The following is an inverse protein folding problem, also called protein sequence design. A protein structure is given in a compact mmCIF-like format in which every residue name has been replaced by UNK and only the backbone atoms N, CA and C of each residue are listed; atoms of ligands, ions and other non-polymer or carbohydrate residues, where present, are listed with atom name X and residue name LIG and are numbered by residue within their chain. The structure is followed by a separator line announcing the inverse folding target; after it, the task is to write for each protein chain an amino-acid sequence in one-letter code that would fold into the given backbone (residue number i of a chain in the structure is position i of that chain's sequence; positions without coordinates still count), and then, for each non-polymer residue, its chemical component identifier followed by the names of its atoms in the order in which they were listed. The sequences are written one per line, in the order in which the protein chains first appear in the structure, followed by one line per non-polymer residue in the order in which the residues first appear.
data_IF_958281067599
#
_entry.id   IF_958281067599
#
_cell.length_a   1.000
_cell.length_b   1.000
_cell.length_c   1.000
_cell.angle_alpha   90.00
_cell.angle_beta   90.00
_cell.angle_gamma   90.00
#
_symmetry.space_group_name_H-M   'P 1'
#
loop_
_entity.id
_entity.type
_entity.pdbx_description
1 polymer ?
#
# COMPACT_ATOMS: atom_id res chain seq x y z
N UNK A 1 18.02 -35.78 -1.40
CA UNK A 1 16.36 -35.41 -0.68
C UNK A 1 16.14 -35.28 0.52
N UNK A 2 16.26 -34.09 0.53
CA UNK A 2 16.04 -33.47 1.97
C UNK A 2 14.71 -32.95 2.28
N UNK A 3 14.59 -33.44 4.03
CA UNK A 3 13.22 -32.94 4.27
C UNK A 3 13.14 -31.68 4.35
N UNK A 4 11.58 -31.10 4.02
CA UNK A 4 11.00 -30.16 4.42
C UNK A 4 11.25 -29.16 5.21
N UNK A 5 12.10 -28.15 4.85
CA UNK A 5 12.57 -27.25 6.11
C UNK A 5 12.15 -25.72 5.60
N UNK A 6 11.77 -24.87 7.35
CA UNK A 6 11.43 -23.48 6.83
C UNK A 6 12.87 -22.96 6.48
N UNK A 7 12.81 -22.16 5.18
CA UNK A 7 14.42 -20.84 5.13
C UNK A 7 14.06 -20.08 5.47
N UNK A 8 12.61 -19.55 5.22
CA UNK A 8 12.63 -17.62 6.09
C UNK A 8 11.32 -17.81 6.36
N UNK A 9 10.96 -16.62 7.54
CA UNK A 9 9.84 -16.36 8.00
C UNK A 9 9.55 -14.92 8.06
N UNK A 10 8.54 -14.58 8.04
CA UNK A 10 8.06 -13.38 7.56
C UNK A 10 6.93 -12.77 8.73
N UNK A 11 7.01 -12.40 9.77
CA UNK A 11 5.76 -11.44 10.25
C UNK A 11 5.17 -10.48 9.80
N UNK A 12 3.72 -10.85 9.48
CA UNK A 12 2.78 -9.28 9.55
C UNK A 12 2.44 -9.32 10.36
N UNK A 13 1.21 -8.70 9.87
CA UNK A 13 0.21 -7.91 11.44
C UNK A 13 0.35 -9.00 12.66
N UNK A 14 0.78 -8.49 13.79
CA UNK A 14 -0.02 -9.24 14.99
C UNK A 14 0.83 -10.35 15.07
N UNK A 15 -0.38 -11.34 15.19
CA UNK A 15 -0.32 -13.12 14.98
C UNK A 15 -0.34 -13.46 14.10
N UNK A 16 -0.39 -13.09 12.61
CA UNK A 16 0.13 -13.97 11.19
C UNK A 16 1.35 -13.94 10.79
N UNK A 17 1.87 -14.73 10.58
CA UNK A 17 3.05 -15.35 9.86
C UNK A 17 3.21 -15.84 8.41
N UNK A 18 3.89 -15.67 7.59
CA UNK A 18 4.18 -16.38 6.31
C UNK A 18 5.21 -17.18 6.91
N UNK A 19 5.66 -18.51 6.66
CA UNK A 19 6.63 -19.24 6.11
C UNK A 19 7.20 -19.72 5.06
N UNK A 20 8.47 -19.83 4.47
CA UNK A 20 8.75 -19.91 3.24
C UNK A 20 9.73 -21.18 3.54
N UNK A 21 9.24 -22.29 2.60
CA UNK A 21 9.75 -23.47 2.92
C UNK A 21 10.47 -23.87 1.54
N UNK A 22 12.10 -24.79 2.02
CA UNK A 22 13.02 -24.75 0.81
C UNK A 22 12.29 -25.51 -0.52
N UNK A 23 10.86 -25.98 -0.43
CA UNK A 23 10.45 -26.64 -1.50
C UNK A 23 9.78 -25.67 -2.66
N UNK A 24 9.60 -24.07 -2.30
CA UNK A 24 9.43 -23.04 -3.00
C UNK A 24 7.59 -23.03 -1.97
N UNK A 25 7.49 -23.80 -1.35
CA UNK A 25 5.85 -23.30 -1.08
C UNK A 25 5.76 -22.30 -0.16
N UNK A 26 4.86 -21.45 0.49
CA UNK A 26 4.43 -20.50 1.38
C UNK A 26 3.70 -20.60 2.01
N UNK A 27 3.96 -20.79 3.50
CA UNK A 27 2.26 -21.58 4.51
C UNK A 27 1.90 -20.18 5.22
N UNK A 28 1.02 -19.52 5.14
CA UNK A 28 0.32 -18.61 6.22
C UNK A 28 -0.47 -19.37 7.47
N UNK A 29 0.27 -18.91 8.63
CA UNK A 29 0.09 -19.15 9.93
C UNK A 29 -0.19 -18.19 11.02
N UNK A 30 -1.70 -18.48 11.70
CA UNK A 30 -2.05 -17.39 12.46
C UNK A 30 -1.68 -18.33 14.09
N UNK A 31 -1.12 -17.50 15.16
CA UNK A 31 -0.97 -17.60 16.18
C UNK A 31 -2.10 -18.33 16.97
N UNK A 32 -1.83 -19.61 17.75
CA UNK A 32 -2.97 -20.17 18.50
C UNK A 32 -4.53 -20.60 17.96
N UNK A 33 -4.16 -20.66 16.17
CA UNK A 33 -4.76 -21.51 15.19
C UNK A 33 -4.10 -23.33 15.04
N UNK A 34 -4.57 -24.21 15.16
CA UNK A 34 -3.65 -25.47 14.61
C UNK A 34 -3.73 -25.70 13.59
N UNK A 35 -4.34 -25.14 12.77
CA UNK A 35 -4.06 -25.88 10.84
C UNK A 35 -3.55 -24.53 10.54
N UNK A 36 -2.79 -24.13 9.51
CA UNK A 36 -2.25 -23.69 8.28
C UNK A 36 -3.34 -22.64 7.75
N UNK A 37 -3.76 -21.40 7.56
CA UNK A 37 -4.84 -20.60 6.98
C UNK A 37 -4.85 -20.49 5.49
N UNK A 38 -3.22 -20.62 4.89
CA UNK A 38 -3.11 -21.48 3.39
C UNK A 38 -1.81 -22.22 2.80
N UNK A 39 -1.92 -22.60 2.02
CA UNK A 39 -0.75 -23.00 1.55
C UNK A 39 -0.62 -22.62 -0.18
N UNK A 40 0.47 -21.52 -0.45
CA UNK A 40 0.76 -21.53 -1.72
C UNK A 40 2.13 -21.97 -2.16
N UNK A 41 2.01 -22.17 -3.73
CA UNK A 41 3.31 -22.46 -4.07
C UNK A 41 3.86 -21.43 -5.34
N UNK A 42 5.07 -21.00 -5.05
CA UNK A 42 5.37 -19.67 -5.35
C UNK A 42 7.31 -19.83 -5.48
N UNK A 43 7.69 -19.77 -6.55
CA UNK A 43 9.21 -19.59 -6.31
C UNK A 43 9.83 -18.08 -6.28
N UNK A 44 8.89 -17.12 -5.93
CA UNK A 44 9.07 -15.98 -5.62
C UNK A 44 8.69 -15.32 -4.00
N UNK A 45 9.49 -16.38 -3.13
CA UNK A 45 9.07 -15.93 -1.95
C UNK A 45 10.34 -14.98 -1.55
N UNK A 46 9.93 -13.85 -1.13
CA UNK A 46 10.80 -12.91 -0.64
C UNK A 46 10.19 -11.94 0.31
N UNK A 47 10.87 -11.08 1.34
CA UNK A 47 9.60 -9.98 1.86
C UNK A 47 9.23 -8.90 0.97
N UNK A 48 10.39 -8.28 -0.08
CA UNK A 48 9.96 -7.40 -1.34
C UNK A 48 8.92 -7.97 -2.02
N UNK A 49 8.73 -8.95 -2.33
CA UNK A 49 7.78 -9.59 -3.03
C UNK A 49 6.30 -10.48 -2.71
N UNK A 50 5.92 -10.26 -1.48
CA UNK A 50 4.91 -10.49 -0.55
C UNK A 50 4.53 -9.94 0.05
N UNK A 51 2.89 -9.02 -0.16
CA UNK A 51 2.49 -7.95 1.06
C UNK A 51 1.22 -8.82 1.63
N UNK A 52 0.96 -8.68 2.95
CA UNK A 52 -0.29 -9.16 3.51
C UNK A 52 -0.52 -8.21 4.30
N UNK A 53 -2.06 -7.95 4.41
CA UNK A 53 -3.02 -6.72 4.83
C UNK A 53 -4.20 -7.05 5.07
N UNK A 54 -4.63 -7.24 6.15
CA UNK A 54 -6.11 -7.15 6.94
C UNK A 54 -7.01 -5.84 6.63
N UNK A 55 -7.73 -6.79 5.71
CA UNK A 55 -9.38 -5.64 4.90
C UNK A 55 -10.64 -5.68 6.07
N UNK A 56 -10.69 -4.53 6.56
CA UNK A 56 -11.48 -4.44 7.62
C UNK A 56 -13.25 -4.10 6.61
N UNK A 57 -13.12 -3.48 5.32
CA UNK A 57 -13.95 -2.90 5.02
C UNK A 57 -14.47 -3.70 3.97
N UNK A 58 -14.29 -4.90 3.14
CA UNK A 58 -14.82 -5.95 2.90
C UNK A 58 -15.85 -6.85 3.24
N UNK A 59 -16.76 -6.50 3.97
CA UNK A 59 -18.27 -7.10 4.13
C UNK A 59 -18.37 -8.05 5.13
N UNK A 60 -17.24 -9.20 5.51
CA UNK A 60 -17.24 -10.08 5.85
C UNK A 60 -15.72 -10.56 7.08
N UNK A 61 -15.86 -10.05 7.80
CA UNK A 61 -14.70 -10.20 9.27
C UNK A 61 -13.23 -9.55 8.49
N UNK A 62 -12.41 -9.68 9.54
CA UNK A 62 -10.95 -9.13 8.82
C UNK A 62 -10.24 -10.00 7.95
N UNK A 63 -10.60 -9.81 6.36
CA UNK A 63 -10.16 -10.74 5.33
C UNK A 63 -8.83 -10.24 5.59
N UNK A 64 -8.04 -11.64 5.18
CA UNK A 64 -6.86 -11.47 5.10
C UNK A 64 -6.24 -11.34 3.56
N UNK A 65 -5.93 -10.10 3.51
CA UNK A 65 -5.20 -9.90 1.63
C UNK A 65 -3.90 -10.12 1.55
N UNK A 66 -3.50 -11.47 0.52
CA UNK A 66 -2.20 -11.56 0.24
C UNK A 66 -1.49 -11.28 -1.53
N UNK A 67 -0.68 -10.54 -1.69
CA UNK A 67 -0.61 -10.39 -2.33
C UNK A 67 1.03 -10.86 -2.83
N UNK A 68 1.49 -11.71 -3.77
CA UNK A 68 2.19 -12.64 -3.88
C UNK A 68 2.47 -12.65 -5.79
N UNK A 69 3.63 -12.64 -6.14
CA UNK A 69 4.12 -13.27 -7.77
C UNK A 69 3.88 -14.82 -8.28
N UNK A 70 3.17 -14.51 -8.63
CA UNK A 70 2.77 -16.29 -9.72
C UNK A 70 4.25 -16.39 -10.74
N UNK A 71 4.31 -15.73 -11.08
CA UNK A 71 5.68 -15.63 -11.89
C UNK A 71 6.40 -14.20 -12.07
N UNK A 72 7.72 -13.80 -12.90
CA UNK A 72 8.38 -13.16 -12.59
C UNK A 72 7.79 -11.55 -12.96
N UNK A 73 6.40 -11.65 -13.25
CA UNK A 73 5.75 -10.14 -14.29
C UNK A 73 4.32 -10.34 -14.14
N UNK A 74 3.90 -11.54 -13.15
CA UNK A 74 2.81 -11.44 -12.62
C UNK A 74 1.87 -11.47 -10.89
N UNK A 75 1.42 -10.71 -10.96
CA UNK A 75 0.99 -10.62 -9.26
C UNK A 75 -0.30 -11.18 -9.47
N UNK A 76 -0.52 -11.84 -8.23
CA UNK A 76 -1.84 -12.23 -7.72
C UNK A 76 -2.44 -11.90 -6.67
N UNK A 77 -3.33 -11.76 -6.37
CA UNK A 77 -4.32 -11.14 -5.11
C UNK A 77 -5.59 -11.83 -4.77
N UNK A 78 -5.15 -12.31 -3.19
CA UNK A 78 -6.05 -13.61 -3.06
C UNK A 78 -6.04 -13.27 -1.34
N UNK A 79 -7.85 -13.56 -1.10
CA UNK A 79 -8.09 -13.38 0.52
C UNK A 79 -7.63 -15.03 0.47
N UNK A 80 -6.96 -14.97 1.87
CA UNK A 80 -6.16 -16.03 2.50
C UNK A 80 -6.93 -16.99 3.26
N UNK A 81 -8.32 -16.79 3.53
CA UNK A 81 -9.45 -17.67 4.04
C UNK A 81 -9.86 -18.73 3.30
N UNK A 82 -10.11 -17.79 2.22
CA UNK A 82 -11.17 -18.26 1.02
C UNK A 82 -10.47 -18.47 -0.07
N UNK A 83 -8.86 -18.38 -0.29
CA UNK A 83 -8.14 -18.69 -1.35
C UNK A 83 -8.68 -18.33 -2.24
N UNK A 84 -9.70 -17.52 -2.41
CA UNK A 84 -10.33 -17.02 -3.41
C UNK A 84 -9.68 -15.58 -4.47
N UNK A 85 -9.64 -15.58 -5.46
CA UNK A 85 -8.11 -14.32 -6.26
C UNK A 85 -9.80 -13.18 -6.46
N UNK A 86 -8.88 -12.24 -5.78
CA UNK A 86 -9.42 -10.86 -5.53
C UNK A 86 -8.56 -9.56 -6.91
N UNK A 87 -7.87 -10.39 -7.30
CA UNK A 87 -7.53 -9.54 -8.59
C UNK A 87 -5.82 -10.20 -8.74
N UNK A 88 -5.48 -9.64 -10.13
CA UNK A 88 -4.46 -10.36 -10.73
C UNK A 88 -3.71 -9.00 -11.59
N UNK A 89 -2.64 -9.00 -12.02
CA UNK A 89 -1.70 -7.89 -12.20
C UNK A 89 -0.87 -8.54 -13.03
N UNK A 90 -0.94 -8.09 -14.45
CA UNK A 90 0.32 -8.70 -15.09
C UNK A 90 1.08 -7.39 -16.09
N UNK A 91 2.15 -7.25 -15.89
CA UNK A 91 3.11 -6.39 -16.77
C UNK A 91 3.94 -7.15 -17.63
N UNK A 92 4.84 -6.42 -18.74
CA UNK A 92 5.46 -6.36 -19.82
C UNK A 92 7.36 -6.93 -19.06
N UNK A 93 7.24 -5.93 -18.22
CA UNK A 93 8.65 -6.29 -17.14
C UNK A 93 8.49 -7.13 -16.15
N UNK A 94 9.95 -7.22 -15.81
CA UNK A 94 10.30 -8.43 -14.06
C UNK A 94 9.98 -6.96 -13.06
N UNK A 95 8.89 -7.68 -11.84
CA UNK A 95 8.81 -6.56 -10.79
C UNK A 95 10.12 -7.50 -9.45
N UNK A 96 9.94 -6.22 -8.85
CA UNK A 96 11.37 -5.93 -8.49
C UNK A 96 10.81 -5.89 -6.56
N UNK A 97 9.51 -5.26 -6.40
CA UNK A 97 8.84 -5.17 -5.37
C UNK A 97 7.25 -4.38 -5.41
N UNK A 98 6.81 -5.09 -4.06
CA UNK A 98 5.43 -4.79 -4.05
C UNK A 98 4.56 -4.51 -2.55
N UNK A 99 4.12 -3.33 -2.46
CA UNK A 99 3.39 -3.26 -1.13
C UNK A 99 2.00 -3.10 -1.17
N UNK A 100 1.30 -3.94 -0.47
CA UNK A 100 -0.33 -3.80 -0.48
C UNK A 100 -0.65 -2.07 0.63
N UNK A 101 -1.33 -1.20 0.64
CA UNK A 101 -2.24 -0.26 1.54
C UNK A 101 -2.40 -0.69 2.78
N UNK A 102 -2.70 -0.21 4.18
CA UNK A 102 -2.97 -0.42 5.04
C UNK A 102 -4.34 -0.97 5.25
N UNK A 103 -4.87 -0.67 4.44
CA UNK A 103 -6.34 -1.05 4.38
C UNK A 103 -6.27 -2.39 3.04
N UNK A 104 -5.65 -2.87 2.60
CA UNK A 104 -5.47 -3.82 1.51
C UNK A 104 -6.52 -3.84 0.17
N UNK A 105 -6.35 -2.41 0.30
CA UNK A 105 -7.65 -2.33 -0.91
C UNK A 105 -6.58 -1.80 -2.39
N UNK A 106 -5.34 -1.28 -2.32
CA UNK A 106 -5.02 -0.79 -3.34
C UNK A 106 -3.37 -1.52 -3.09
N UNK A 107 -2.41 -1.99 -4.25
CA UNK A 107 -1.45 -2.80 -4.23
C UNK A 107 -0.33 -1.10 -4.85
N UNK A 108 0.97 -1.29 -4.10
CA UNK A 108 1.61 0.02 -4.75
C UNK A 108 3.01 -1.77 -5.00
N UNK A 109 3.22 -1.41 -6.38
CA UNK A 109 4.74 -2.01 -7.08
C UNK A 109 5.55 -1.24 -8.03
N UNK A 110 6.48 -1.74 -8.38
CA UNK A 110 7.70 -1.48 -9.03
C UNK A 110 8.23 -2.52 -10.17
N UNK A 111 8.53 -2.23 -10.80
CA UNK A 111 9.48 -3.10 -12.16
C UNK A 111 10.76 -2.99 -11.90
N UNK A 112 11.24 -3.97 -12.66
CA UNK A 112 12.89 -4.04 -13.06
C UNK A 112 13.43 -2.52 -13.65
N UNK A 113 12.62 -1.78 -14.17
CA UNK A 113 12.87 -0.69 -14.88
C UNK A 113 12.65 0.43 -13.91
N UNK A 114 12.45 0.12 -12.73
CA UNK A 114 11.87 1.17 -11.88
C UNK A 114 10.67 1.90 -12.32
N UNK A 115 10.01 1.55 -13.12
CA UNK A 115 8.75 2.19 -12.90
C UNK A 115 7.57 1.80 -12.06
N UNK A 116 6.77 2.79 -11.35
CA UNK A 116 6.27 2.64 -10.00
C UNK A 116 5.21 2.82 -10.83
N UNK A 117 3.71 1.63 -10.24
CA UNK A 117 2.71 1.75 -10.29
C UNK A 117 1.74 1.72 -9.23
N UNK A 118 0.54 1.91 -9.37
CA UNK A 118 -1.03 1.59 -7.97
C UNK A 118 -1.88 0.87 -8.86
N UNK A 119 -2.44 -0.39 -8.27
CA UNK A 119 -3.24 -0.92 -8.83
C UNK A 119 -4.58 -1.10 -7.82
N UNK A 120 -5.76 -0.45 -7.48
CA UNK A 120 -6.79 -0.67 -6.77
C UNK A 120 -7.54 -1.54 -7.72
N UNK A 121 -7.89 -2.10 -5.97
CA UNK A 121 -8.56 -3.49 -6.26
C UNK A 121 -10.40 -3.82 -6.12
N UNK A 122 -10.61 -2.07 -6.05
CA UNK A 122 -11.96 -2.02 -5.89
C UNK A 122 -12.96 -2.19 -6.84
N UNK A 123 -12.19 -1.01 -8.23
CA UNK A 123 -12.14 -1.36 -9.36
C UNK A 123 -11.15 -1.66 -10.37
N UNK A 124 -10.49 -2.11 -10.49
CA UNK A 124 -9.38 -3.29 -10.90
C UNK A 124 -8.65 -2.09 -11.97
N UNK A 125 -8.57 -0.66 -11.41
CA UNK A 125 -7.79 0.05 -12.34
C UNK A 125 -6.17 -0.50 -12.21
N UNK A 126 -5.65 -0.12 -13.19
CA UNK A 126 -3.93 -0.06 -13.06
C UNK A 126 -3.16 1.39 -13.48
N UNK A 127 -2.92 2.11 -13.02
CA UNK A 127 -2.33 3.63 -12.82
C UNK A 127 -0.80 3.36 -13.12
N UNK A 128 0.08 3.98 -13.82
CA UNK A 128 1.33 4.32 -13.47
C UNK A 128 2.18 5.79 -12.84
N UNK A 129 2.52 6.36 -11.97
CA UNK A 129 2.59 7.18 -11.11
C UNK A 129 4.16 7.62 -11.66
N UNK A 130 5.00 6.65 -11.60
CA UNK A 130 6.60 7.53 -11.59
C UNK A 130 7.95 6.67 -12.35
N UNK A 131 8.18 7.08 -13.46
CA UNK A 131 9.68 6.26 -14.04
C UNK A 131 10.54 6.52 -13.01
N UNK A 132 11.80 6.01 -13.23
CA UNK A 132 12.71 5.91 -12.92
C UNK A 132 13.22 6.15 -11.21
N UNK A 133 11.78 5.09 -10.52
CA UNK A 133 11.36 5.34 -9.14
C UNK A 133 12.78 4.83 -8.55
N UNK A 134 13.63 5.39 -7.31
CA UNK A 134 14.54 4.78 -6.64
C UNK A 134 13.87 4.23 -4.88
N UNK A 135 12.94 4.90 -4.87
CA UNK A 135 12.25 4.78 -3.35
C UNK A 135 10.75 4.72 -3.63
N UNK A 136 10.17 4.01 -2.89
CA UNK A 136 8.71 4.03 -2.66
C UNK A 136 8.29 3.37 -1.86
N UNK A 137 6.69 4.03 -0.57
CA UNK A 137 6.67 3.64 -0.03
C UNK A 137 5.12 4.12 0.72
N UNK A 138 4.28 3.12 0.75
CA UNK A 138 2.91 4.32 1.71
C UNK A 138 3.31 4.69 3.31
N UNK A 139 3.04 6.05 3.23
CA UNK A 139 2.90 6.62 4.78
C UNK A 139 2.36 5.85 5.64
N UNK A 140 2.40 6.17 6.79
CA UNK A 140 1.75 4.99 7.77
C UNK A 140 0.70 5.33 8.07
N UNK A 141 -0.44 4.45 8.27
CA UNK A 141 -1.63 4.48 8.57
C UNK A 141 -2.49 5.09 7.34
N UNK A 142 -2.38 5.82 5.80
CA UNK A 142 -2.34 6.47 5.41
C UNK A 142 -2.56 5.93 3.82
N UNK A 143 -3.48 6.37 2.61
CA UNK A 143 -3.75 5.76 1.61
C UNK A 143 -2.65 7.36 0.55
N UNK A 144 -1.41 7.17 1.41
CA UNK A 144 -0.31 8.36 0.70
C UNK A 144 0.56 7.46 0.03
N UNK A 145 1.18 8.13 -1.23
CA UNK A 145 2.70 7.65 -1.52
C UNK A 145 3.39 7.90 -1.62
N UNK A 146 4.62 7.96 -1.20
CA UNK A 146 5.77 8.73 -0.99
C UNK A 146 7.00 7.71 -2.07
N UNK A 147 7.48 8.92 -2.74
CA UNK A 147 8.10 8.36 -4.04
C UNK A 147 9.50 9.28 -4.26
N UNK A 148 10.58 8.29 -4.54
CA UNK A 148 11.94 9.67 -5.28
C UNK A 148 12.40 8.91 -6.50
N UNK A 149 12.38 9.96 -7.42
CA UNK A 149 13.16 10.19 -8.33
C UNK A 149 14.15 11.01 -8.41
N UNK A 150 15.66 10.20 -8.64
CA UNK A 150 16.58 11.31 -8.54
C UNK A 150 16.71 12.23 -7.35
N UNK A 151 16.40 13.43 -7.64
CA UNK A 151 17.06 14.84 -6.36
C UNK A 151 15.34 15.12 -5.89
N UNK A 152 14.13 14.16 -6.45
CA UNK A 152 12.99 15.03 -5.93
C UNK A 152 12.41 14.09 -5.26
N UNK A 153 11.42 14.33 -4.39
CA UNK A 153 10.78 13.65 -3.51
C UNK A 153 8.79 13.74 -4.52
N UNK A 154 8.41 12.53 -4.24
CA UNK A 154 6.88 12.33 -5.01
C UNK A 154 5.94 12.28 -3.97
N UNK A 155 4.89 12.92 -3.70
CA UNK A 155 3.87 12.95 -2.74
C UNK A 155 2.45 12.64 -3.06
N UNK A 156 1.93 11.40 -3.51
CA UNK A 156 0.49 11.24 -3.58
C UNK A 156 -0.53 11.70 -2.55
N UNK A 157 -1.28 12.72 -2.66
CA UNK A 157 -2.16 12.25 -1.39
C UNK A 157 -3.33 11.58 -1.88
N UNK A 158 -3.77 11.57 -3.01
CA UNK A 158 -5.02 10.37 -3.61
C UNK A 158 -4.21 9.87 -4.90
N UNK A 159 -3.32 8.39 -4.80
CA UNK A 159 -2.94 7.85 -5.87
C UNK A 159 -3.40 7.37 -7.09
N UNK A 160 -4.74 7.46 -7.01
CA UNK A 160 -5.67 6.84 -7.90
C UNK A 160 -5.75 8.46 -8.73
N UNK A 161 -5.13 9.66 -8.82
CA UNK A 161 -4.63 10.44 -9.96
C UNK A 161 -3.87 10.94 -9.77
N UNK A 162 -2.98 10.06 -10.31
CA UNK A 162 -1.59 10.36 -10.99
C UNK A 162 -0.98 11.69 -11.41
N UNK A 163 -1.91 13.13 -11.87
CA UNK A 163 -1.67 14.49 -12.27
C UNK A 163 -1.51 15.16 -10.86
N UNK A 164 -2.17 14.55 -9.74
CA UNK A 164 -2.53 15.47 -8.23
C UNK A 164 -1.05 15.24 -7.69
N UNK A 165 0.00 15.18 -8.34
CA UNK A 165 1.67 15.05 -7.60
C UNK A 165 2.14 16.13 -6.63
N UNK A 166 2.26 16.27 -5.91
CA UNK A 166 3.23 16.95 -4.80
C UNK A 166 5.03 16.45 -5.18
N UNK A 167 5.54 17.64 -5.60
CA UNK A 167 6.97 17.63 -6.30
C UNK A 167 8.02 18.45 -5.25
N UNK A 168 8.79 17.89 -4.43
CA UNK A 168 9.63 18.80 -3.62
C UNK A 168 10.73 18.47 -3.86
N UNK A 169 12.20 19.42 -4.28
CA UNK A 169 13.57 19.06 -4.23
C UNK A 169 14.35 18.99 -3.09
N UNK A 170 15.39 17.57 -3.23
CA UNK A 170 15.63 16.93 -2.05
C UNK A 170 17.35 17.00 -2.19
N UNK A 171 17.95 17.52 -1.55
CA UNK A 171 19.43 16.76 -1.48
C UNK A 171 20.04 15.82 -0.12
N UNK A 172 19.25 14.71 -0.98
CA UNK A 172 19.96 13.22 -0.57
C UNK A 172 19.28 12.07 -0.58
N UNK A 173 18.78 10.85 -0.45
CA UNK A 173 17.90 9.58 -0.29
C UNK A 173 17.38 10.05 0.65
N UNK A 174 16.02 9.34 0.03
CA UNK A 174 15.09 8.90 0.95
C UNK A 174 15.20 7.80 1.70
N UNK A 175 15.19 7.27 2.74
CA UNK A 175 15.62 6.05 3.48
C UNK A 175 14.73 5.42 4.78
N UNK A 176 13.60 6.33 4.68
CA UNK A 176 12.65 6.27 5.67
C UNK A 176 11.24 6.86 6.08
N UNK A 177 9.77 6.10 6.38
CA UNK A 177 8.45 7.32 6.98
C UNK A 177 8.77 6.89 7.91
N UNK A 178 7.99 7.74 8.93
CA UNK A 178 8.14 7.67 10.11
C UNK A 178 6.73 8.85 10.22
N UNK A 179 5.74 7.76 11.24
CA UNK A 179 4.91 8.75 11.83
C UNK A 179 5.10 8.26 13.67
N UNK A 180 4.90 9.96 13.66
CA UNK A 180 4.73 9.96 15.25
C UNK A 180 3.60 10.99 15.63
N UNK A 181 2.79 10.28 16.63
CA UNK A 181 1.07 10.90 16.31
C UNK A 181 0.18 11.48 15.49
N UNK A 182 0.18 12.81 15.33
CA UNK A 182 -0.13 13.49 14.22
C UNK A 182 0.46 13.75 12.81
N UNK A 183 1.53 13.51 13.00
CA UNK A 183 2.73 14.13 12.31
C UNK A 183 3.74 13.17 11.33
N UNK A 184 3.47 13.27 10.61
CA UNK A 184 4.11 12.32 9.22
C UNK A 184 5.52 12.77 8.27
N UNK A 185 6.77 12.53 8.47
CA UNK A 185 8.07 12.90 8.05
C UNK A 185 8.90 11.64 7.16
N UNK A 186 9.21 12.19 6.42
CA UNK A 186 10.08 11.52 5.58
C UNK A 186 11.73 11.79 5.67
N UNK A 187 12.39 10.67 6.44
CA UNK A 187 13.65 10.73 6.05
C UNK A 187 14.60 10.77 5.43
N UNK A 188 15.61 12.03 5.08
CA UNK A 188 16.20 12.05 4.15
C UNK A 188 17.30 12.08 4.44
N UNK A 189 18.48 11.26 4.00
CA UNK A 189 20.03 10.91 4.14
C UNK A 189 20.77 11.88 3.07
N UNK A 190 21.58 12.52 3.71
CA UNK A 190 22.40 13.55 2.62
C UNK A 190 23.80 13.25 3.62
N UNK A 191 25.26 13.35 2.93
CA UNK A 191 26.47 13.36 2.93
C UNK A 191 26.41 12.67 4.69
N UNK A 192 25.87 11.85 5.71
CA UNK A 192 25.47 10.85 6.57
C UNK A 192 25.22 11.40 7.53
N UNK A 193 23.94 13.07 7.02
CA UNK A 193 22.95 13.56 8.25
C UNK A 193 21.73 13.35 7.95
N UNK A 194 20.70 12.68 8.30
CA UNK A 194 19.62 13.09 8.36
C UNK A 194 18.85 14.08 8.81
N UNK A 195 18.07 14.19 7.63
CA UNK A 195 17.00 15.64 7.35
C UNK A 195 15.19 14.77 8.12
N UNK A 196 14.56 15.60 8.72
CA UNK A 196 13.29 14.84 8.21
C UNK A 196 12.47 15.96 7.35
N UNK A 197 11.56 15.60 6.65
CA UNK A 197 10.70 16.58 5.86
C UNK A 197 9.45 16.27 5.99
N UNK A 198 8.79 17.14 6.58
CA UNK A 198 7.29 16.87 7.07
C UNK A 198 6.41 16.74 5.99
N UNK A 199 5.46 16.15 5.97
CA UNK A 199 4.78 15.62 5.11
C UNK A 199 3.23 16.43 5.66
N UNK A 200 2.18 17.07 4.72
CA UNK A 200 0.89 17.65 4.94
C UNK A 200 0.20 17.12 6.00
N UNK A 201 -0.05 17.48 6.90
CA UNK A 201 -0.90 16.93 8.46
C UNK A 201 -2.35 16.83 8.12
N UNK A 202 -2.54 17.95 7.10
CA UNK A 202 -4.18 17.94 6.55
C UNK A 202 -4.62 16.42 5.92
N UNK A 203 -3.54 16.64 4.80
CA UNK A 203 -4.15 15.58 3.71
C UNK A 203 -3.80 14.18 4.66
N UNK A 204 -2.93 13.91 5.78
CA UNK A 204 -2.52 12.32 5.89
C UNK A 204 -4.20 12.01 7.10
N UNK A 205 -4.18 13.09 7.95
CA UNK A 205 -5.52 12.98 8.56
C UNK A 205 -6.76 12.73 7.77
N UNK A 206 -6.95 13.23 6.69
CA UNK A 206 -7.92 13.18 5.50
C UNK A 206 -7.84 11.31 5.27
N UNK A 207 -6.52 11.30 4.61
CA UNK A 207 -6.45 10.03 4.51
C UNK A 207 -6.93 8.65 5.38
N UNK A 208 -6.35 9.32 6.60
CA UNK A 208 -6.32 8.22 7.91
C UNK A 208 -7.91 8.57 7.83
N UNK A 209 -8.87 9.27 7.84
CA UNK A 209 -10.42 9.45 8.82
C UNK A 209 -11.21 8.59 7.36
N UNK A 210 -10.61 8.97 6.00
CA UNK A 210 -11.08 7.37 4.95
C UNK A 210 -10.83 6.37 4.62
N UNK A 211 -9.49 5.68 5.88
CA UNK A 211 -9.42 4.67 6.09
C UNK A 211 -10.15 4.06 7.61
N UNK A 212 -10.29 4.99 8.57
CA UNK A 212 -11.16 4.76 9.65
C UNK A 212 -12.26 4.52 8.68
N UNK A 213 -12.83 4.84 7.68
CA UNK A 213 -14.63 4.96 7.80
C UNK A 213 -15.35 6.28 8.53
N UNK A 214 -14.57 7.07 8.68
CA UNK A 214 -14.94 8.49 9.08
C UNK A 214 -15.32 9.55 8.57
N UNK A 215 -16.46 9.44 7.59
CA UNK A 215 -16.35 10.47 6.47
C UNK A 215 -16.75 11.79 6.83
N UNK A 216 -17.62 12.14 8.38
CA UNK A 216 -17.86 13.28 8.70
C UNK A 216 -16.51 14.21 9.05
N UNK A 217 -15.47 13.22 9.62
CA UNK A 217 -14.20 13.93 10.08
C UNK A 217 -13.20 14.29 8.79
N UNK A 218 -13.49 13.32 7.68
CA UNK A 218 -13.03 13.65 6.18
C UNK A 218 -13.29 14.79 5.72
N UNK A 219 -14.83 14.58 5.53
CA UNK A 219 -15.35 16.03 5.52
C UNK A 219 -14.92 17.62 6.03
N UNK A 220 -14.89 17.56 7.39
CA UNK A 220 -14.41 18.82 8.12
C UNK A 220 -12.78 18.91 7.58
N UNK A 221 -11.80 17.77 7.59
CA UNK A 221 -10.77 18.31 7.31
C UNK A 221 -10.89 19.69 5.81
N UNK A 222 -11.51 18.64 4.64
CA UNK A 222 -11.81 18.81 3.85
C UNK A 222 -12.56 20.67 3.08
N UNK A 223 -13.30 20.77 4.28
CA UNK A 223 -13.20 21.79 4.28
C UNK A 223 -12.30 22.85 5.01
N UNK A 224 -11.73 23.09 5.57
CA UNK A 224 -10.42 23.35 6.31
C UNK A 224 -9.71 23.47 5.08
N UNK A 225 -9.59 23.49 3.80
CA UNK A 225 -8.51 22.90 2.70
C UNK A 225 -9.35 23.85 1.95
N UNK A 226 -10.25 24.39 1.78
CA UNK A 226 -11.19 24.84 0.88
C UNK A 226 -9.86 26.22 0.07
N UNK A 227 -8.96 26.81 0.47
CA UNK A 227 -8.46 27.59 -0.32
C UNK A 227 -7.03 27.35 -1.01
N UNK A 228 -7.06 26.21 -1.39
CA UNK A 228 -5.64 25.16 -1.96
C UNK A 228 -6.34 24.84 -3.65
N UNK A 229 -6.07 25.26 -4.40
CA UNK A 229 -6.51 25.24 -6.19
C UNK A 229 -6.68 23.35 -6.43
N UNK A 230 -6.51 22.38 -5.82
CA UNK A 230 -6.36 20.97 -6.38
C UNK A 230 -6.44 19.75 -5.53
N UNK A 231 -7.34 19.74 -5.22
CA UNK A 231 -8.70 18.80 -4.43
C UNK A 231 -9.53 18.26 -4.83
N UNK A 232 -10.34 18.18 -6.17
CA UNK A 232 -11.61 17.83 -6.44
C UNK A 232 -11.58 16.00 -6.56
N UNK A 233 -10.30 15.02 -6.39
CA UNK A 233 -10.28 14.36 -6.79
C UNK A 233 -10.48 13.64 -4.92
N UNK A 234 -10.13 14.49 -4.21
CA UNK A 234 -10.30 14.18 -2.97
C UNK A 234 -11.98 13.95 -2.43
N UNK A 235 -12.94 15.29 -2.77
CA UNK A 235 -13.42 15.66 -2.83
C UNK A 235 -14.78 14.18 -3.40
N UNK A 236 -13.85 14.11 -5.04
CA UNK A 236 -14.39 13.06 -5.34
C UNK A 236 -14.12 10.87 -4.96
N UNK A 237 -13.40 11.15 -3.99
CA UNK A 237 -12.52 10.16 -3.06
C UNK A 237 -14.13 9.76 -1.73
N UNK A 238 -14.23 10.89 -1.13
CA UNK A 238 -15.45 10.97 -0.29
C UNK A 238 -16.45 11.08 -0.50
N UNK A 239 -17.09 11.75 -1.81
CA UNK A 239 -18.24 11.38 -2.44
C UNK A 239 -18.57 10.25 -2.39
N UNK A 240 -17.72 9.43 -2.80
CA UNK A 240 -17.92 7.98 -3.73
C UNK A 240 -17.99 7.01 -2.66
N UNK A 241 -16.91 7.12 -1.22
CA UNK A 241 -16.96 6.20 -0.41
C UNK A 241 -18.44 6.80 0.35
N UNK A 242 -19.06 8.17 0.33
CA UNK A 242 -19.80 8.58 0.89
C UNK A 242 -21.55 7.74 0.29
N UNK A 243 -21.60 7.74 -0.98
CA UNK A 243 -22.32 7.18 -1.69
C UNK A 243 -22.31 5.23 -1.83
N UNK A 244 -20.88 5.01 -1.30
CA UNK A 244 -21.06 3.08 -0.63
C UNK A 244 -21.95 2.55 0.60
N UNK A 245 -21.31 4.20 1.52
CA UNK A 245 -22.14 3.31 3.07
C UNK A 245 -23.68 4.17 3.21
N UNK A 246 -24.73 4.43 1.63
CA UNK A 246 -25.34 5.19 1.67
C UNK A 246 -26.06 6.71 2.59
N UNK A 247 -24.63 7.13 2.64
CA UNK A 247 -24.49 8.98 3.69
C UNK A 247 -24.91 9.60 2.39
N UNK A 248 -25.84 10.01 2.19
CA UNK A 248 -26.20 10.93 0.88
C UNK A 248 -25.99 12.32 1.42
N UNK A 249 -25.88 12.58 2.54
CA UNK A 249 -25.48 13.86 3.21
C UNK A 249 -24.43 14.09 2.94
N UNK A 250 -23.23 13.74 3.06
CA UNK A 250 -21.60 13.95 2.93
C UNK A 250 -21.64 13.91 0.76
N UNK A 251 -22.56 12.59 0.55
CA UNK A 251 -22.33 12.65 -0.91
C UNK A 251 -22.58 13.68 -1.38
N UNK A 252 -23.39 14.19 -1.47
CA UNK A 252 -23.94 15.94 -2.02
C UNK A 252 -23.13 17.13 -2.17
#
# INVERSE_FOLDING_TARGET
DGEPKITERFIFIDDVAVLVWNTGELTVVELGKPQPLAAISTQYASPYLLSLRFNAKVGRGNSKILAYLVDSKSIKIVDVETLMTIGTVQITNKIDWLELNVSGTMLLFRDAKRSLYVYNLVNHSLTGLLSACSYAQWAPDANVVVAQSKKQLYVWYSPTSPDEVRVFDIDGDVVDIQRSGTKTSVTISANGKNKKFPLDGAFIAFSAAMEGNKLNEAAKILLTLENQDNFKSLWGELANAAMLEHDYVIAE
#
